data_IF_185244990307
#
_entry.id   IF_185244990307
#
_cell.length_a   1.000
_cell.length_b   1.000
_cell.length_c   1.000
_cell.angle_alpha   90.00
_cell.angle_beta   90.00
_cell.angle_gamma   90.00
#
_symmetry.space_group_name_H-M   'P 1'
#
loop_
_entity.id
_entity.type
_entity.pdbx_description
1 polymer ?
#
# COMPACT_ATOMS: atom_id res chain seq x y z
N UNK A 1 -8.84 -69.90 -3.36
CA UNK A 1 -10.43 -68.54 -2.87
C UNK A 1 -9.25 -67.37 -2.98
N UNK A 2 -9.93 -66.97 -3.56
CA UNK A 2 -8.92 -65.32 -3.75
C UNK A 2 -9.37 -64.27 -2.77
N UNK A 3 -8.89 -63.73 -2.16
CA UNK A 3 -8.88 -62.46 -1.80
C UNK A 3 -8.10 -61.24 -2.44
N UNK A 4 -8.32 -60.11 -3.55
CA UNK A 4 -7.85 -59.26 -3.56
C UNK A 4 -8.13 -57.91 -2.73
N UNK A 5 -6.76 -56.94 -2.37
CA UNK A 5 -7.26 -55.89 -1.46
C UNK A 5 -6.95 -54.79 -2.90
N UNK A 6 -8.35 -53.58 -3.74
CA UNK A 6 -7.90 -52.75 -4.71
C UNK A 6 -8.06 -51.63 -3.62
N UNK A 7 -6.90 -50.89 -3.46
CA UNK A 7 -6.77 -49.54 -3.31
C UNK A 7 -7.14 -48.60 -4.29
N UNK A 8 -7.89 -47.80 -4.66
CA UNK A 8 -8.14 -47.06 -5.06
C UNK A 8 -7.96 -45.86 -4.93
N UNK A 9 -7.17 -45.23 -4.23
CA UNK A 9 -5.77 -43.95 -4.22
C UNK A 9 -5.86 -43.32 -5.42
N UNK A 10 -7.19 -42.36 -5.20
CA UNK A 10 -7.21 -41.36 -5.91
C UNK A 10 -5.93 -40.26 -6.17
N UNK A 11 -5.12 -40.35 -7.04
CA UNK A 11 -3.66 -39.92 -6.95
C UNK A 11 -4.42 -38.42 -7.36
N UNK A 12 -4.65 -37.61 -6.22
CA UNK A 12 -4.57 -35.85 -6.10
C UNK A 12 -3.06 -36.24 -6.89
N UNK A 13 -2.96 -35.24 -7.66
CA UNK A 13 -1.36 -35.12 -8.45
C UNK A 13 -2.06 -33.34 -7.45
N UNK A 14 -0.88 -33.08 -6.31
CA UNK A 14 -0.42 -32.24 -5.98
C UNK A 14 0.29 -31.47 -7.01
N UNK A 15 -0.43 -30.66 -7.71
CA UNK A 15 0.23 -29.71 -8.83
C UNK A 15 0.88 -29.22 -8.12
N UNK A 16 2.41 -29.24 -7.89
CA UNK A 16 3.28 -28.82 -6.96
C UNK A 16 3.20 -27.39 -8.02
N UNK A 17 2.58 -26.54 -7.25
CA UNK A 17 2.62 -25.26 -7.20
C UNK A 17 4.13 -24.95 -7.24
N UNK A 18 4.73 -24.36 -8.58
CA UNK A 18 6.15 -24.00 -8.99
C UNK A 18 6.06 -23.12 -8.46
N UNK A 19 6.39 -22.55 -7.11
CA UNK A 19 7.30 -21.44 -6.28
C UNK A 19 8.76 -20.70 -7.00
N UNK A 20 8.59 -20.11 -7.84
CA UNK A 20 9.81 -19.54 -8.46
C UNK A 20 10.52 -18.77 -6.93
N UNK A 21 11.78 -19.22 -6.35
CA UNK A 21 12.26 -18.55 -5.22
C UNK A 21 12.26 -16.82 -5.45
N UNK A 22 11.71 -16.38 -4.46
CA UNK A 22 11.97 -14.38 -4.49
C UNK A 22 13.16 -14.37 -4.88
N UNK A 23 13.38 -13.58 -5.52
CA UNK A 23 14.43 -12.36 -6.88
C UNK A 23 14.76 -11.66 -5.55
N UNK A 24 15.91 -11.43 -4.87
CA UNK A 24 16.43 -9.94 -4.62
C UNK A 24 16.31 -8.99 -5.94
N UNK A 25 15.70 -7.93 -5.27
CA UNK A 25 15.76 -6.65 -6.29
C UNK A 25 16.39 -5.67 -5.50
N UNK A 26 16.90 -5.32 -4.18
CA UNK A 26 17.59 -4.33 -3.50
C UNK A 26 18.01 -4.95 -2.23
N UNK A 27 18.75 -4.20 -1.41
CA UNK A 27 19.33 -4.96 -0.29
C UNK A 27 17.94 -4.83 0.31
N UNK A 28 17.64 -6.01 1.67
CA UNK A 28 16.60 -6.15 2.09
C UNK A 28 15.03 -6.52 1.52
N UNK A 29 15.20 -6.31 -0.04
CA UNK A 29 13.87 -6.01 -1.09
C UNK A 29 13.88 -7.42 -1.51
N UNK A 30 13.15 -8.18 -1.88
CA UNK A 30 12.49 -9.35 -2.62
C UNK A 30 11.61 -8.79 -3.42
N UNK A 31 11.41 -9.92 -4.39
CA UNK A 31 10.27 -9.95 -5.68
C UNK A 31 9.74 -11.05 -5.89
N UNK A 32 8.58 -11.35 -5.93
CA UNK A 32 8.07 -13.01 -6.39
C UNK A 32 6.70 -13.02 -6.80
N UNK A 33 6.58 -13.67 -8.09
CA UNK A 33 5.54 -13.92 -8.69
C UNK A 33 4.56 -15.17 -8.18
N UNK A 34 3.37 -15.25 -7.78
CA UNK A 34 2.72 -16.16 -6.98
C UNK A 34 1.66 -16.21 -8.05
N UNK A 35 1.48 -17.56 -8.81
CA UNK A 35 0.41 -18.13 -9.68
C UNK A 35 -0.34 -19.19 -8.68
N UNK A 36 -1.12 -18.98 -8.84
CA UNK A 36 -2.46 -20.06 -7.58
C UNK A 36 -3.06 -20.97 -8.97
N UNK A 37 -3.80 -21.98 -8.66
CA UNK A 37 -4.54 -22.24 -9.58
C UNK A 37 -5.60 -21.76 -9.62
N UNK A 38 -5.85 -21.02 -11.02
CA UNK A 38 -6.82 -20.06 -11.53
C UNK A 38 -6.35 -19.34 -12.38
N UNK A 39 -7.36 -17.78 -13.07
CA UNK A 39 -6.57 -17.15 -13.14
C UNK A 39 -5.79 -16.01 -12.85
N UNK A 40 -5.95 -16.29 -11.44
CA UNK A 40 -5.09 -15.05 -10.93
C UNK A 40 -3.90 -15.04 -10.64
N UNK A 41 -2.98 -14.37 -10.52
CA UNK A 41 -1.15 -13.74 -10.46
C UNK A 41 -1.24 -12.77 -9.54
N UNK A 42 -0.65 -12.88 -8.41
CA UNK A 42 0.00 -11.96 -7.21
C UNK A 42 1.26 -11.90 -7.45
N UNK A 43 1.46 -10.66 -7.64
CA UNK A 43 3.03 -10.06 -7.66
C UNK A 43 3.41 -9.46 -6.32
N UNK A 44 4.57 -9.82 -5.63
CA UNK A 44 4.84 -9.68 -3.93
C UNK A 44 5.91 -9.08 -3.67
N UNK A 45 5.95 -7.99 -3.11
CA UNK A 45 7.32 -7.51 -3.00
C UNK A 45 7.75 -7.33 -1.29
N UNK A 46 8.48 -8.25 -1.13
CA UNK A 46 8.71 -8.03 0.46
C UNK A 46 10.12 -6.96 1.04
N UNK A 47 9.84 -6.81 1.43
CA UNK A 47 10.77 -5.64 2.58
C UNK A 47 11.09 -5.92 3.76
N UNK A 48 12.61 -5.65 4.07
CA UNK A 48 12.56 -5.94 5.59
C UNK A 48 13.05 -4.79 6.55
N UNK A 49 12.28 -4.56 7.32
CA UNK A 49 11.83 -3.33 8.33
C UNK A 49 13.64 -3.56 8.92
N UNK A 50 14.48 -4.55 9.18
CA UNK A 50 15.69 -4.48 9.55
C UNK A 50 16.91 -3.51 8.50
N UNK A 51 16.93 -3.33 7.95
CA UNK A 51 17.69 -2.66 6.66
C UNK A 51 17.84 -1.45 7.01
N UNK A 52 18.69 -0.87 7.36
CA UNK A 52 19.27 0.46 7.48
C UNK A 52 19.10 1.41 6.31
N UNK A 53 18.90 0.62 5.45
CA UNK A 53 18.67 1.73 3.80
C UNK A 53 17.65 1.70 3.77
N UNK A 54 16.64 1.56 4.33
CA UNK A 54 15.50 1.29 3.65
C UNK A 54 14.78 2.64 4.24
N UNK A 55 13.58 3.33 3.28
CA UNK A 55 12.90 4.30 4.67
C UNK A 55 11.52 3.96 3.56
N UNK A 56 10.54 4.17 4.23
CA UNK A 56 9.33 4.23 3.85
C UNK A 56 8.64 5.53 3.20
N UNK A 57 8.33 5.94 2.27
CA UNK A 57 7.74 7.08 1.37
C UNK A 57 6.18 7.16 0.75
N UNK A 58 5.59 8.40 1.21
CA UNK A 58 3.93 8.40 0.76
C UNK A 58 4.31 9.41 -0.23
N UNK A 59 4.20 8.94 -1.45
CA UNK A 59 3.96 10.02 -2.38
C UNK A 59 3.17 10.60 -2.83
N UNK A 60 2.59 11.81 -2.86
CA UNK A 60 0.98 12.52 -3.68
C UNK A 60 1.27 12.22 -5.33
N UNK A 61 0.22 11.78 -5.70
CA UNK A 61 0.42 11.73 -7.52
C UNK A 61 0.82 12.42 -7.89
N UNK A 62 1.93 14.03 -8.00
CA UNK A 62 2.07 14.91 -8.73
C UNK A 62 2.58 15.91 -7.71
N UNK A 63 2.56 16.83 -8.23
CA UNK A 63 3.38 18.57 -7.51
C UNK A 63 2.17 19.13 -6.91
N UNK A 64 0.83 18.34 -7.03
CA UNK A 64 -0.44 18.96 -6.60
C UNK A 64 -1.07 18.05 -5.85
N UNK A 65 -2.09 18.11 -4.67
CA UNK A 65 -2.86 16.87 -4.22
C UNK A 65 -3.81 16.88 -5.26
N UNK A 66 -4.12 17.71 -6.62
CA UNK A 66 -5.16 17.14 -7.35
C UNK A 66 -4.63 16.55 -8.85
N UNK A 67 -3.02 16.56 -8.89
CA UNK A 67 -3.09 15.88 -9.88
C UNK A 67 -2.58 14.44 -9.54
N UNK A 68 -2.65 13.71 -10.71
CA UNK A 68 -2.48 11.97 -10.69
C UNK A 68 -1.78 11.83 -11.47
N UNK A 69 -0.65 10.88 -11.16
CA UNK A 69 0.75 10.17 -12.00
C UNK A 69 0.67 8.85 -11.88
N UNK A 70 0.27 8.36 -13.05
CA UNK A 70 1.03 6.69 -12.97
C UNK A 70 2.16 6.30 -12.41
N UNK A 71 2.35 4.85 -11.87
CA UNK A 71 3.17 4.42 -10.61
C UNK A 71 4.34 4.97 -11.39
N UNK A 72 4.91 4.68 -12.84
CA UNK A 72 5.64 4.55 -13.46
C UNK A 72 6.72 6.00 -13.63
N UNK A 73 5.47 6.96 -13.62
CA UNK A 73 5.94 8.39 -13.81
C UNK A 73 6.22 8.86 -12.77
N UNK A 74 5.64 8.63 -11.12
CA UNK A 74 6.01 9.31 -9.95
C UNK A 74 7.38 8.27 -9.38
N UNK A 75 7.99 7.41 -10.17
CA UNK A 75 9.01 6.43 -9.79
C UNK A 75 10.18 7.02 -10.58
N UNK A 76 9.93 7.31 -11.68
CA UNK A 76 10.97 8.19 -12.58
C UNK A 76 11.36 9.31 -12.04
N UNK A 77 10.14 10.35 -11.59
CA UNK A 77 10.65 11.65 -10.86
C UNK A 77 11.49 11.15 -9.55
N UNK A 78 10.80 10.53 -8.59
CA UNK A 78 11.72 10.24 -7.39
C UNK A 78 12.93 9.54 -7.73
N UNK A 79 13.06 8.76 -8.96
CA UNK A 79 14.64 8.22 -9.00
C UNK A 79 15.41 9.39 -9.48
N UNK A 80 14.92 10.62 -9.56
CA UNK A 80 16.02 11.99 -9.55
C UNK A 80 16.27 12.51 -8.25
N UNK A 81 15.69 11.77 -7.40
CA UNK A 81 16.28 12.39 -5.80
C UNK A 81 17.25 11.35 -5.22
N UNK A 82 18.05 11.67 -4.14
CA UNK A 82 19.01 10.81 -3.34
C UNK A 82 17.84 9.69 -2.57
N UNK A 83 18.28 8.68 -3.14
CA UNK A 83 17.64 7.70 -2.68
C UNK A 83 16.38 6.83 -4.11
N UNK A 84 17.27 6.83 -4.60
CA UNK A 84 15.83 5.56 -5.78
C UNK A 84 14.88 4.90 -5.08
N UNK A 85 13.71 4.62 -5.40
CA UNK A 85 12.99 3.71 -4.38
C UNK A 85 13.35 2.46 -5.37
N UNK A 86 13.30 1.53 -3.94
CA UNK A 86 13.69 0.10 -4.53
C UNK A 86 12.46 -0.84 -4.48
N UNK A 87 11.48 -0.41 -4.70
CA UNK A 87 10.15 -0.72 -5.12
C UNK A 87 9.04 0.40 -4.56
N UNK A 88 7.61 -0.16 -5.46
CA UNK A 88 6.72 1.11 -4.99
C UNK A 88 5.27 0.24 -5.84
N UNK A 89 4.62 0.42 -5.33
CA UNK A 89 2.92 0.07 -5.31
C UNK A 89 2.03 0.96 -5.12
N UNK A 90 0.75 1.26 -5.40
CA UNK A 90 -0.27 2.01 -5.96
C UNK A 90 -0.55 1.86 -4.53
N UNK A 91 -1.19 3.30 -4.12
CA UNK A 91 -2.02 3.44 -2.65
C UNK A 91 -3.05 3.30 -2.53
N UNK A 92 -3.73 4.46 -1.74
CA UNK A 92 -4.82 4.58 -1.91
C UNK A 92 -5.96 4.84 -2.93
N UNK A 93 -7.57 5.12 -2.45
CA UNK A 93 -8.30 5.17 -3.57
C UNK A 93 -7.92 6.81 -3.82
N UNK A 94 -8.76 6.97 -4.69
CA UNK A 94 -8.51 8.61 -5.82
C UNK A 94 -10.15 8.38 -6.60
N UNK A 95 -10.51 9.80 -6.59
CA UNK A 95 -11.77 10.36 -7.16
C UNK A 95 -11.01 10.10 -8.92
N UNK A 96 -11.58 9.45 -9.94
CA UNK A 96 -11.14 9.57 -11.52
C UNK A 96 -11.75 10.79 -12.28
N UNK A 97 -12.32 12.19 -11.59
CA UNK A 97 -13.25 13.20 -12.68
C UNK A 97 -11.62 13.77 -12.86
N UNK A 98 -11.31 14.50 -14.31
CA UNK A 98 -10.37 15.29 -14.69
C UNK A 98 -10.30 16.72 -14.44
N UNK A 99 -11.00 17.31 -13.19
CA UNK A 99 -10.77 18.15 -12.65
C UNK A 99 -10.21 17.75 -10.81
N UNK A 100 -10.36 16.96 -10.50
CA UNK A 100 -9.87 16.59 -9.50
C UNK A 100 -9.01 14.92 -9.03
N UNK A 101 -8.00 15.35 -9.02
CA UNK A 101 -7.77 13.65 -9.07
C UNK A 101 -7.30 13.24 -7.58
N UNK A 102 -8.15 13.62 -6.73
CA UNK A 102 -7.79 14.17 -5.01
C UNK A 102 -7.91 12.77 -4.55
N UNK A 103 -7.21 12.52 -3.36
CA UNK A 103 -7.20 11.30 -2.89
C UNK A 103 -8.29 10.70 -2.10
N UNK A 104 -8.81 9.80 -1.44
CA UNK A 104 -10.31 9.68 -1.03
C UNK A 104 -9.94 8.65 0.14
N UNK A 105 -9.92 9.60 1.30
CA UNK A 105 -9.53 8.84 2.91
C UNK A 105 -8.48 9.81 3.39
N UNK A 106 -8.16 9.14 4.44
CA UNK A 106 -6.87 10.09 5.40
C UNK A 106 -5.52 9.45 4.38
N UNK A 107 -4.92 10.96 4.24
CA UNK A 107 -3.31 10.63 3.46
C UNK A 107 -2.66 11.94 4.50
N UNK A 108 -1.90 11.28 5.29
CA UNK A 108 -0.68 12.10 6.00
C UNK A 108 0.86 11.74 5.39
N UNK A 109 1.64 12.68 5.28
CA UNK A 109 3.45 12.22 4.69
C UNK A 109 3.93 13.28 5.14
N UNK A 110 5.03 12.64 5.69
CA UNK A 110 6.16 13.79 6.03
C UNK A 110 5.38 14.97 7.36
N UNK A 111 4.53 14.39 7.95
CA UNK A 111 3.19 15.18 9.15
C UNK A 111 2.64 15.96 8.69
N UNK A 112 2.28 16.53 7.02
CA UNK A 112 1.77 17.16 7.03
C UNK A 112 0.39 15.81 6.43
N UNK A 113 -1.13 17.06 6.92
CA UNK A 113 -2.18 16.31 6.23
C UNK A 113 -2.56 16.81 4.68
N UNK A 114 -2.29 15.31 4.00
CA UNK A 114 -2.69 16.05 2.57
C UNK A 114 -3.73 15.70 2.05
N UNK A 115 -4.59 15.05 2.85
CA UNK A 115 -6.11 15.06 2.72
C UNK A 115 -6.97 14.41 3.62
N UNK A 116 -7.98 15.13 3.83
CA UNK A 116 -8.88 14.69 5.16
C UNK A 116 -9.58 13.18 4.86
N UNK A 117 -10.06 12.88 6.37
CA UNK A 117 -10.48 11.21 6.55
C UNK A 117 -11.87 11.68 5.93
N UNK A 118 -12.12 10.17 5.32
CA UNK A 118 -13.38 10.23 4.48
C UNK A 118 -14.38 9.64 5.31
N UNK A 119 -15.97 10.03 5.30
CA UNK A 119 -17.19 10.38 6.09
C UNK A 119 -17.22 9.02 6.41
N UNK A 120 -16.73 7.65 5.68
CA UNK A 120 -16.56 6.11 6.34
C UNK A 120 -15.34 5.49 6.93
N UNK A 121 -15.34 5.02 8.03
CA UNK A 121 -13.89 4.97 8.35
C UNK A 121 -13.23 3.64 7.83
N UNK A 122 -12.14 4.12 7.07
CA UNK A 122 -11.52 3.42 6.09
C UNK A 122 -10.08 2.74 7.19
N UNK A 123 -9.35 1.34 6.73
CA UNK A 123 -8.46 0.95 7.19
C UNK A 123 -7.02 1.83 6.57
N UNK A 124 -6.32 2.52 7.32
CA UNK A 124 -4.99 2.55 7.11
C UNK A 124 -3.94 2.04 7.04
N UNK A 125 -3.19 2.20 6.74
CA UNK A 125 -1.48 1.69 6.53
C UNK A 125 -1.02 2.81 7.32
N UNK A 126 -0.40 2.10 8.63
CA UNK A 126 0.71 3.52 9.40
C UNK A 126 1.83 3.04 9.53
N UNK A 127 2.66 3.68 8.97
CA UNK A 127 4.24 3.93 8.84
C UNK A 127 4.54 4.41 9.62
N UNK A 128 4.92 4.42 11.24
CA UNK A 128 5.44 5.60 11.90
C UNK A 128 7.25 5.88 11.56
N UNK A 129 7.61 6.57 12.50
CA UNK A 129 8.94 7.16 12.17
C UNK A 129 9.67 5.94 13.34
N UNK A 130 8.93 5.64 14.52
CA UNK A 130 9.58 4.18 14.93
C UNK A 130 8.79 3.11 15.40
N UNK A 131 9.04 2.15 15.41
CA UNK A 131 8.06 0.79 15.47
C UNK A 131 7.73 0.31 14.27
N UNK A 132 6.52 -0.79 14.55
CA UNK A 132 6.39 -1.65 13.44
C UNK A 132 4.95 -1.01 12.54
N UNK A 133 4.74 -0.86 11.35
CA UNK A 133 4.30 -0.96 10.64
C UNK A 133 2.54 -1.29 11.11
N UNK A 134 1.55 -0.53 11.08
CA UNK A 134 0.24 -1.38 11.23
C UNK A 134 -0.51 -1.09 10.07
N UNK A 135 -1.65 -1.93 10.50
CA UNK A 135 -3.05 -1.47 9.53
C UNK A 135 -4.20 -1.47 10.53
N UNK A 136 -4.61 0.05 10.92
CA UNK A 136 -5.17 0.27 11.94
C UNK A 136 -6.46 1.32 11.24
N UNK A 137 -7.66 1.86 12.54
CA UNK A 137 -8.61 2.76 11.68
C UNK A 137 -8.68 3.99 12.03
N UNK A 138 -8.35 5.05 11.60
CA UNK A 138 -7.71 6.25 12.06
C UNK A 138 -8.91 7.24 11.38
N UNK A 139 -9.14 7.89 12.69
CA UNK A 139 -10.15 9.10 12.41
C UNK A 139 -9.32 10.40 13.21
N UNK A 140 -9.55 11.60 12.33
CA UNK A 140 -9.28 13.05 12.31
C UNK A 140 -10.27 13.43 13.04
N UNK A 141 -9.87 14.21 14.35
CA UNK A 141 -10.60 15.23 14.91
C UNK A 141 -9.62 16.70 14.98
N UNK A 142 -10.20 17.56 14.65
CA UNK A 142 -9.48 19.06 14.39
C UNK A 142 -10.76 19.80 15.19
N UNK A 143 -9.80 21.13 15.49
CA UNK A 143 -10.70 22.53 16.22
C UNK A 143 -10.48 23.47 14.92
N UNK A 144 -11.08 24.30 14.04
CA UNK A 144 -10.47 25.56 13.98
C UNK A 144 -11.15 26.85 15.25
N UNK A 145 -10.11 27.19 15.96
CA UNK A 145 -9.95 28.40 16.93
C UNK A 145 -10.25 29.58 16.44
N UNK A 146 -11.32 30.40 15.98
CA UNK A 146 -11.49 31.93 15.89
C UNK A 146 -10.92 32.69 16.54
N UNK A 147 -9.86 34.05 16.50
CA UNK A 147 -8.86 34.98 17.15
C UNK A 147 -9.88 35.48 18.56
N UNK A 148 -11.25 35.11 18.44
CA UNK A 148 -12.33 35.67 20.03
C UNK A 148 -12.43 34.17 20.47
N UNK A 149 -11.84 33.19 20.34
CA UNK A 149 -11.96 31.98 21.00
C UNK A 149 -13.09 30.99 20.71
N UNK A 150 -13.86 31.43 19.70
CA UNK A 150 -14.77 30.68 19.29
C UNK A 150 -14.59 29.11 18.54
N UNK A 151 -14.36 27.83 18.79
CA UNK A 151 -13.65 26.93 17.96
C UNK A 151 -15.03 26.12 17.48
N UNK A 152 -15.28 25.93 15.77
CA UNK A 152 -15.72 25.39 15.11
C UNK A 152 -14.90 24.26 14.81
N UNK A 153 -15.74 22.78 14.15
CA UNK A 153 -15.56 21.88 13.67
C UNK A 153 -14.70 22.27 12.45
N UNK A 154 -13.90 21.50 11.80
CA UNK A 154 -13.20 22.22 10.68
C UNK A 154 -14.48 21.26 9.69
N UNK A 155 -14.63 21.98 8.67
CA UNK A 155 -15.68 21.79 7.88
C UNK A 155 -15.48 20.90 6.93
N UNK A 156 -15.46 19.46 6.48
CA UNK A 156 -15.05 18.41 6.15
C UNK A 156 -14.44 17.11 6.85
N UNK A 157 -14.85 17.27 8.29
CA UNK A 157 -14.33 16.22 9.43
C UNK A 157 -15.82 15.57 9.88
N UNK A 158 -16.67 14.98 8.53
CA UNK A 158 -17.23 13.88 9.05
C UNK A 158 -17.07 12.75 8.47
#
# INVERSE_FOLDING_TARGET
MKRQITLFGTLFLAMAVAYAAPVPIAPGVTYERLQRPGPAVAHVVRATLAEASLTSLVSPGGTTMTQTATLPEIIAAESTLPGAPAAALNGGYSLPSAEHGAAVGLLVADGELLCDAWPVPRSALVLPAQGTPRIDRLGLVGTLAAPAGAALPPAGLH
#
